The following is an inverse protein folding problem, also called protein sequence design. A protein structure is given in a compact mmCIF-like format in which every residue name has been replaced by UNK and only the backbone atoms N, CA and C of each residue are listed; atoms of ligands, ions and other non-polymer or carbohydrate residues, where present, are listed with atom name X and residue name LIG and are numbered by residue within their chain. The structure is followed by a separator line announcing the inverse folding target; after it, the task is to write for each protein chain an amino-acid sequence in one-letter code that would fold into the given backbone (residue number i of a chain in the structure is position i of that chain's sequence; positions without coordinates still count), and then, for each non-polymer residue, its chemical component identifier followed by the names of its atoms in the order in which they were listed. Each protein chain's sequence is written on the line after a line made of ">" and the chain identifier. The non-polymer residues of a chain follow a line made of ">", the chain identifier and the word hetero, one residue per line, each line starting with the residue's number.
data_IF_587172541429
#
_entry.id   IF_587172541429
#
_cell.length_a   1.000
_cell.length_b   1.000
_cell.length_c   1.000
_cell.angle_alpha   90.00
_cell.angle_beta   90.00
_cell.angle_gamma   90.00
#
_symmetry.space_group_name_H-M   'P 1'
#
loop_
_entity.id
_entity.type
_entity.pdbx_description
1 polymer ?
#
# COMPACT_ATOMS: atom_id res chain seq x y z
N UNK A 1 12.55 -9.35 -8.99
CA UNK A 1 12.02 -8.78 -7.79
C UNK A 1 12.47 -7.47 -7.34
N UNK A 2 11.82 -6.48 -7.49
CA UNK A 2 12.54 -5.18 -7.96
C UNK A 2 13.12 -3.93 -6.62
N UNK A 3 13.28 -4.69 -5.47
CA UNK A 3 14.11 -4.19 -4.45
C UNK A 3 12.76 -3.54 -4.06
N UNK A 4 11.70 -3.06 -4.23
CA UNK A 4 10.60 -2.30 -3.15
C UNK A 4 10.40 -3.08 -1.77
N UNK A 5 10.99 -3.94 -1.09
CA UNK A 5 11.20 -4.85 0.38
C UNK A 5 11.98 -4.01 0.80
N UNK A 6 13.47 -3.34 0.16
CA UNK A 6 13.87 -2.64 0.96
C UNK A 6 13.70 -1.87 1.66
N UNK A 7 12.83 -0.70 1.00
CA UNK A 7 12.53 0.55 1.27
C UNK A 7 11.18 0.48 2.08
N UNK A 8 9.95 -0.26 1.58
CA UNK A 8 8.88 -0.23 2.16
C UNK A 8 8.53 -1.63 3.34
N UNK A 9 9.55 -1.84 3.58
CA UNK A 9 9.57 -3.84 4.05
C UNK A 9 8.34 -4.04 3.49
N UNK A 10 7.95 -4.85 4.01
CA UNK A 10 7.08 -6.05 3.47
C UNK A 10 5.52 -4.95 2.80
N UNK A 11 5.50 -4.01 2.89
CA UNK A 11 4.35 -2.95 2.77
C UNK A 11 3.86 -2.24 4.11
N UNK A 12 4.75 -2.26 5.30
CA UNK A 12 4.74 -2.19 6.84
C UNK A 12 5.59 -0.39 6.52
N UNK A 13 6.02 -0.13 5.35
CA UNK A 13 6.92 0.87 5.81
C UNK A 13 8.31 0.54 6.20
N UNK A 14 9.34 2.14 6.03
CA UNK A 14 10.90 2.01 6.61
C UNK A 14 11.51 3.00 6.18
N UNK A 15 12.32 2.96 5.35
CA UNK A 15 12.99 4.15 4.35
C UNK A 15 12.02 4.72 3.46
N UNK A 16 10.84 4.00 2.64
CA UNK A 16 10.06 4.59 2.28
C UNK A 16 8.74 4.30 3.50
N UNK A 17 7.31 5.21 2.68
CA UNK A 17 6.07 5.29 3.14
C UNK A 17 5.57 3.64 3.80
N UNK A 18 5.04 3.20 4.73
CA UNK A 18 4.14 2.30 4.39
C UNK A 18 3.29 2.14 3.25
N UNK A 19 2.88 0.69 2.84
CA UNK A 19 2.04 0.67 1.18
C UNK A 19 0.54 0.29 1.47
N UNK A 20 0.53 -0.67 3.21
CA UNK A 20 -0.46 -1.05 3.16
C UNK A 20 -1.47 -0.59 4.06
N UNK A 21 -1.34 0.95 4.52
CA UNK A 21 -2.32 1.72 5.00
C UNK A 21 -2.87 2.72 4.25
N UNK A 22 -4.20 3.51 4.67
CA UNK A 22 -4.85 4.03 4.18
C UNK A 22 -4.22 5.42 3.69
N UNK A 23 -2.93 6.09 4.13
CA UNK A 23 -2.35 6.88 3.91
C UNK A 23 -1.58 7.57 2.80
N UNK A 24 -1.87 7.82 1.56
CA UNK A 24 -1.23 8.09 0.21
C UNK A 24 -0.71 9.93 -0.11
N UNK A 25 0.79 9.77 0.19
CA UNK A 25 0.98 11.20 -0.23
C UNK A 25 0.96 11.50 -1.65
N UNK A 26 0.55 10.76 -2.98
CA UNK A 26 0.89 10.97 -4.01
C UNK A 26 -0.52 10.68 -4.38
N UNK A 27 -1.57 10.11 -3.73
CA UNK A 27 -3.25 9.96 -3.80
C UNK A 27 -3.13 8.28 -4.28
N UNK A 28 -4.58 7.17 -3.80
CA UNK A 28 -4.45 5.93 -3.87
C UNK A 28 -4.88 5.11 -4.97
N UNK A 29 -5.23 6.22 -6.26
CA UNK A 29 -5.55 5.92 -8.07
C UNK A 29 -4.36 4.86 -8.45
N UNK A 30 -4.93 4.16 -9.46
CA UNK A 30 -4.36 3.37 -10.10
C UNK A 30 -3.15 4.24 -10.88
N UNK A 31 -3.57 4.89 -11.34
CA UNK A 31 -3.16 6.41 -12.12
C UNK A 31 -2.05 6.56 -11.55
N UNK A 32 -1.95 7.26 -10.40
CA UNK A 32 -1.27 7.52 -9.03
C UNK A 32 -0.18 6.47 -9.04
N UNK A 33 -0.48 5.52 -8.78
CA UNK A 33 0.44 4.72 -7.84
C UNK A 33 1.40 3.93 -9.39
N UNK A 34 0.87 4.01 -10.55
CA UNK A 34 1.98 3.55 -11.81
C UNK A 34 2.79 4.74 -12.15
N UNK A 35 2.08 6.35 -11.41
CA UNK A 35 2.98 7.04 -12.05
C UNK A 35 4.46 7.21 -10.91
N UNK A 36 3.95 7.45 -9.53
CA UNK A 36 4.93 6.84 -8.96
C UNK A 36 6.27 5.65 -8.67
N UNK A 37 5.78 4.54 -9.32
CA UNK A 37 6.64 3.57 -10.25
C UNK A 37 7.25 4.04 -11.12
N UNK A 38 6.61 4.77 -12.18
CA UNK A 38 7.42 4.95 -13.62
C UNK A 38 8.10 5.85 -13.40
N UNK A 39 7.83 7.18 -12.83
CA UNK A 39 8.62 8.33 -12.57
C UNK A 39 9.47 8.54 -11.44
N UNK A 40 9.58 7.18 -10.24
CA UNK A 40 9.58 7.68 -9.06
C UNK A 40 9.58 8.84 -8.09
N UNK A 41 9.59 9.08 -7.30
CA UNK A 41 9.48 10.17 -6.60
C UNK A 41 10.55 10.86 -6.02
N UNK A 42 10.58 11.97 -5.51
CA UNK A 42 11.93 12.61 -4.65
C UNK A 42 12.18 12.26 -3.33
N UNK A 43 13.60 12.56 -2.54
CA UNK A 43 14.14 11.78 -1.58
C UNK A 43 14.56 10.12 -1.65
N UNK A 44 14.58 9.66 -2.64
CA UNK A 44 15.19 8.46 -2.76
C UNK A 44 13.99 7.25 -3.26
N UNK A 45 13.03 7.84 -3.81
CA UNK A 45 12.10 6.60 -4.56
C UNK A 45 12.14 6.50 -6.30
N UNK A 46 13.21 5.52 -6.64
CA UNK A 46 13.79 5.63 -7.87
C UNK A 46 12.79 5.21 -8.71
N UNK A 47 12.55 5.58 -9.93
CA UNK A 47 12.04 5.33 -11.38
C UNK A 47 12.40 3.92 -11.87
N UNK A 48 11.79 3.33 -12.25
CA UNK A 48 10.99 2.15 -13.04
C UNK A 48 11.28 2.24 -14.62
N UNK A 49 10.30 2.93 -15.23
CA UNK A 49 10.00 3.40 -16.32
C UNK A 49 11.51 3.24 -17.03
N UNK A 50 11.06 2.31 -18.79
CA UNK A 50 12.23 2.59 -19.12
C UNK A 50 13.23 1.22 -18.58
N UNK A 51 13.10 0.98 -17.83
CA UNK A 51 13.94 -0.42 -16.97
C UNK A 51 12.57 -1.41 -17.25
N UNK A 52 11.70 -1.34 -17.07
CA UNK A 52 10.54 -2.10 -17.15
C UNK A 52 9.78 -1.92 -18.06
N UNK A 53 9.07 -3.22 -18.93
CA UNK A 53 8.22 -3.03 -20.13
C UNK A 53 6.75 -2.78 -18.77
N UNK A 54 5.47 -1.28 -19.32
CA UNK A 54 4.89 -1.09 -19.28
C UNK A 54 3.46 -2.03 -18.42
N UNK A 55 3.31 -2.91 -18.94
CA UNK A 55 2.26 -3.75 -18.37
C UNK A 55 2.83 -4.20 -16.83
N UNK A 56 3.99 -4.42 -16.54
CA UNK A 56 4.75 -4.98 -15.73
C UNK A 56 4.56 -3.59 -14.72
N UNK A 57 4.51 -2.83 -14.83
CA UNK A 57 4.19 -1.15 -14.17
C UNK A 57 2.88 -1.29 -13.89
N UNK A 58 2.09 -1.99 -14.38
CA UNK A 58 0.69 -2.15 -13.97
C UNK A 58 0.70 -3.25 -13.38
N UNK A 59 1.39 -4.54 -13.27
CA UNK A 59 1.22 -5.29 -12.41
C UNK A 59 1.74 -5.38 -11.13
N UNK A 60 2.53 -4.33 -11.11
CA UNK A 60 3.15 -3.76 -9.60
C UNK A 60 2.67 -2.81 -8.84
N UNK A 61 1.94 -2.20 -9.63
CA UNK A 61 0.39 -1.12 -9.18
C UNK A 61 -0.62 -1.99 -8.64
N UNK A 62 -1.08 -2.74 -9.26
CA UNK A 62 -2.25 -3.68 -8.82
C UNK A 62 -2.05 -4.24 -7.55
N UNK A 63 -0.77 -5.03 -7.71
CA UNK A 63 0.04 -5.61 -5.64
C UNK A 63 0.27 -4.62 -4.93
N UNK A 64 0.57 -3.23 -5.40
CA UNK A 64 0.94 -2.01 -3.77
C UNK A 64 -0.67 -1.53 -3.67
N UNK A 65 -1.45 -1.32 -4.72
CA UNK A 65 -2.83 -1.31 -4.26
C UNK A 65 -3.71 -2.26 -3.41
N UNK A 66 -3.27 -3.16 -3.72
CA UNK A 66 -3.99 -4.85 -2.94
C UNK A 66 -3.70 -4.77 -1.70
N UNK A 67 -2.22 -4.12 -1.22
CA UNK A 67 -1.39 -4.27 -0.39
C UNK A 67 -2.36 -3.23 1.12
N UNK A 68 -2.50 -1.51 0.23
CA UNK A 68 -3.40 -0.93 1.31
C UNK A 68 -4.92 -1.35 1.29
N UNK A 69 -5.52 -2.00 0.67
CA UNK A 69 -6.66 -3.04 0.80
C UNK A 69 -6.90 -3.90 1.74
N UNK A 70 -5.57 -4.28 2.38
CA UNK A 70 -5.75 -5.31 3.14
C UNK A 70 -6.09 -5.04 5.06
N UNK A 71 -5.37 -3.76 4.97
CA UNK A 71 -5.67 -3.28 6.45
C UNK A 71 -7.24 -2.53 6.35
N UNK A 72 -7.60 -1.71 5.05
CA UNK A 72 -9.44 -0.94 5.32
C UNK A 72 -9.64 -2.67 4.98
N UNK A 73 -9.94 -3.48 5.02
CA UNK A 73 -10.60 -5.05 5.09
C UNK A 73 -10.71 -5.59 6.10
N UNK A 74 -9.23 -5.81 7.17
CA UNK A 74 -9.09 -6.21 7.76
C UNK A 74 -9.68 -5.53 9.13
N UNK A 75 -9.69 -3.95 9.20
CA UNK A 75 -10.32 -3.17 10.44
C UNK A 75 -12.22 -3.06 9.70
N UNK A 76 -12.09 -3.26 8.60
CA UNK A 76 -14.29 -3.01 8.28
C UNK A 76 -14.55 -4.33 8.77
N UNK A 77 -13.81 -5.23 9.12
CA UNK A 77 -13.95 -6.58 9.92
C UNK A 77 -14.11 -6.82 11.23
N UNK A 78 -13.57 -5.73 12.03
CA UNK A 78 -13.90 -5.43 13.14
C UNK A 78 -15.00 -5.20 13.82
N UNK A 79 -16.37 -6.62 14.04
CA UNK A 79 -17.39 -6.06 14.32
C UNK A 79 -17.47 -6.01 15.86
N UNK A 80 -18.31 -5.14 16.20
CA UNK A 80 -18.18 -5.12 17.46
C UNK A 80 -19.01 -6.18 18.66
N UNK A 81 -18.85 -7.08 18.33
CA UNK A 81 -19.28 -8.40 19.24
C UNK A 81 -19.19 -7.85 20.40
N UNK A 82 -19.40 -6.68 21.04
CA UNK A 82 -19.95 -6.10 22.86
C UNK A 82 -20.64 -7.57 23.13
N UNK A 83 -20.29 -8.52 23.55
CA UNK A 83 -20.71 -8.98 25.00
C UNK A 83 -21.09 -8.44 25.85
N UNK A 84 -22.27 -7.40 25.98
CA UNK A 84 -22.99 -6.83 26.57
C UNK A 84 -22.83 -7.72 28.51
N UNK A 85 -22.12 -7.58 29.29
CA UNK A 85 -22.22 -8.62 30.77
C UNK A 85 -23.74 -8.08 31.23
N UNK A 86 -24.57 -8.81 31.68
CA UNK A 86 -25.49 -8.74 31.77
C UNK A 86 -25.89 -8.24 33.21
N UNK A 87 -26.30 -7.13 33.77
CA UNK A 87 -26.25 -6.58 34.77
C UNK A 87 -27.26 -7.06 35.79
N UNK A 88 -26.46 -8.06 36.81
CA UNK A 88 -27.01 -8.29 38.01
C UNK A 88 -27.21 -7.23 39.00
N UNK A 89 -28.58 -7.03 39.74
CA UNK A 89 -28.99 -6.30 40.69
C UNK A 89 -28.61 -4.83 40.68
#
# INVERSE_FOLDING_TARGET
>A
MYNCSGCHAHGGGGIGPALMDDEWTYGSSPANIYTSIAEGRPNGMPSYGGHIPDYQIWELTTYVRALGGFESRVQVSARPDAMMPRRAE
#
